data_IF_484661262007
#
_entry.id   IF_484661262007
#
_cell.length_a   1.000
_cell.length_b   1.000
_cell.length_c   1.000
_cell.angle_alpha   90.00
_cell.angle_beta   90.00
_cell.angle_gamma   90.00
#
_symmetry.space_group_name_H-M   'P 1'
#
loop_
_entity.id
_entity.type
_entity.pdbx_description
1 polymer ?
#
# COMPACT_ATOMS: atom_id res chain seq x y z
N UNK A 1 22.88 -35.05 25.63
CA UNK A 1 21.74 -34.82 25.82
C UNK A 1 21.42 -33.48 26.14
N UNK A 2 20.76 -32.72 24.93
CA UNK A 2 19.47 -32.06 24.87
C UNK A 2 19.01 -31.45 23.46
N UNK A 3 17.51 -32.25 23.35
CA UNK A 3 16.66 -31.69 22.66
C UNK A 3 15.64 -30.78 23.44
N UNK A 4 15.34 -29.41 22.81
CA UNK A 4 14.52 -28.95 23.43
C UNK A 4 13.57 -29.19 22.11
N UNK A 5 12.43 -29.99 22.24
CA UNK A 5 11.43 -29.82 21.28
C UNK A 5 9.94 -28.60 21.89
N UNK A 6 9.70 -28.27 20.98
CA UNK A 6 8.63 -26.94 20.70
C UNK A 6 7.49 -27.02 20.67
N UNK A 7 6.43 -26.96 21.58
CA UNK A 7 5.49 -27.61 22.15
C UNK A 7 4.10 -26.36 20.90
N UNK A 8 3.42 -26.87 20.22
CA UNK A 8 2.95 -26.22 19.69
C UNK A 8 0.65 -26.19 20.23
N UNK A 9 0.25 -24.61 20.66
CA UNK A 9 -0.78 -24.63 20.91
C UNK A 9 -2.08 -25.20 20.06
N UNK A 10 -2.84 -26.32 19.43
CA UNK A 10 -3.93 -26.24 18.64
C UNK A 10 -5.02 -26.97 19.63
N UNK A 11 -6.67 -26.06 19.44
CA UNK A 11 -7.77 -26.61 19.61
C UNK A 11 -7.77 -26.15 20.87
N UNK A 12 -8.59 -25.20 21.24
CA UNK A 12 -9.59 -24.97 22.64
C UNK A 12 -11.17 -24.66 21.85
N UNK A 13 -11.52 -25.79 22.01
CA UNK A 13 -13.63 -25.90 21.58
C UNK A 13 -13.88 -25.61 23.35
N UNK A 14 -14.76 -24.87 23.39
CA UNK A 14 -15.85 -24.81 24.43
C UNK A 14 -15.02 -24.40 26.29
N UNK A 15 -14.09 -23.55 26.21
CA UNK A 15 -15.40 -23.06 27.50
C UNK A 15 -13.90 -21.93 28.00
N UNK A 16 -15.17 -20.82 28.01
CA UNK A 16 -15.05 -18.91 27.61
C UNK A 16 -13.96 -18.60 28.84
N UNK A 17 -12.88 -18.85 28.65
CA UNK A 17 -11.44 -18.22 29.08
C UNK A 17 -11.37 -16.52 28.76
N UNK A 18 -12.21 -15.92 29.67
CA UNK A 18 -11.97 -14.09 29.54
C UNK A 18 -10.91 -13.90 29.30
N UNK A 19 -10.63 -12.74 28.30
CA UNK A 19 -9.69 -12.28 28.10
C UNK A 19 -9.31 -11.25 29.75
N UNK A 20 -9.73 -11.12 30.36
CA UNK A 20 -9.40 -10.60 31.88
C UNK A 20 -9.09 -11.58 32.54
N UNK A 21 -8.93 -13.30 32.89
CA UNK A 21 -8.42 -13.79 33.40
C UNK A 21 -7.18 -14.50 32.93
N UNK A 22 -6.90 -14.52 31.93
CA UNK A 22 -5.68 -14.35 31.04
C UNK A 22 -4.31 -12.97 31.30
N UNK A 23 -5.05 -12.05 31.40
CA UNK A 23 -4.56 -10.62 31.91
C UNK A 23 -4.25 -10.52 33.45
N UNK A 24 -4.77 -10.80 33.76
CA UNK A 24 -4.09 -11.41 35.29
C UNK A 24 -3.11 -12.32 36.07
N UNK A 25 -3.37 -13.42 35.64
CA UNK A 25 -2.35 -14.46 35.57
C UNK A 25 -1.01 -14.29 34.70
N UNK A 26 -1.00 -13.61 33.46
CA UNK A 26 0.46 -13.33 33.26
C UNK A 26 0.76 -11.61 32.61
N UNK A 27 0.48 -11.15 33.96
CA UNK A 27 1.31 -9.64 33.76
C UNK A 27 2.57 -9.15 33.26
N UNK A 28 3.23 -10.58 32.84
CA UNK A 28 4.82 -10.04 32.24
C UNK A 28 5.13 -11.00 31.25
N UNK A 29 4.25 -11.09 30.52
CA UNK A 29 4.75 -11.90 28.81
C UNK A 29 4.66 -10.56 28.27
N UNK A 30 5.90 -9.99 27.93
CA UNK A 30 5.78 -9.34 26.68
C UNK A 30 6.83 -10.21 25.72
N UNK A 31 6.17 -10.06 24.32
CA UNK A 31 6.90 -11.31 23.75
C UNK A 31 8.81 -10.57 23.15
N UNK A 32 9.05 -11.74 23.47
CA UNK A 32 10.24 -11.73 23.07
C UNK A 32 10.72 -11.72 21.86
N UNK A 33 11.54 -10.91 21.25
CA UNK A 33 11.89 -10.85 19.89
C UNK A 33 12.84 -12.56 19.44
N UNK A 34 12.05 -12.91 18.41
CA UNK A 34 12.84 -14.18 17.68
C UNK A 34 11.91 -14.95 18.17
N UNK A 35 11.22 -15.68 19.46
CA UNK A 35 10.40 -16.82 18.78
C UNK A 35 9.00 -16.80 18.55
N UNK A 36 8.87 -18.07 17.74
CA UNK A 36 7.28 -17.78 17.29
C UNK A 36 6.25 -17.50 18.81
N UNK A 37 5.19 -16.91 18.64
CA UNK A 37 4.27 -16.08 18.92
C UNK A 37 3.36 -17.36 19.56
N UNK A 38 3.51 -17.77 20.78
CA UNK A 38 2.92 -18.79 21.69
C UNK A 38 3.51 -19.95 22.32
N UNK A 39 4.74 -19.98 22.79
CA UNK A 39 5.31 -20.69 23.80
C UNK A 39 5.90 -20.54 24.69
N UNK A 40 4.72 -21.46 26.16
CA UNK A 40 5.37 -21.12 27.40
C UNK A 40 6.55 -21.67 28.23
N UNK A 41 7.16 -21.24 28.64
CA UNK A 41 8.07 -21.70 29.78
C UNK A 41 7.71 -22.66 30.75
N UNK A 42 8.20 -23.78 30.73
CA UNK A 42 7.97 -24.53 32.18
C UNK A 42 7.44 -23.83 33.51
N UNK A 43 8.34 -22.87 33.93
CA UNK A 43 8.21 -22.25 34.92
C UNK A 43 6.55 -21.53 34.88
N UNK A 44 6.44 -21.27 34.12
CA UNK A 44 5.13 -20.39 33.72
C UNK A 44 4.00 -21.52 33.62
N UNK A 45 4.00 -22.31 33.06
CA UNK A 45 3.55 -23.54 32.98
C UNK A 45 2.91 -23.86 34.09
N UNK A 46 3.94 -23.92 35.30
CA UNK A 46 3.70 -24.45 36.50
C UNK A 46 2.93 -23.58 37.33
N UNK A 47 3.04 -22.20 37.07
CA UNK A 47 2.15 -20.66 37.77
C UNK A 47 0.52 -20.84 37.48
N UNK A 48 0.85 -21.42 35.90
CA UNK A 48 -0.89 -21.61 35.13
C UNK A 48 -1.04 -22.75 35.85
N UNK A 49 -1.40 -23.52 36.05
CA UNK A 49 -1.46 -25.04 36.59
C UNK A 49 -2.30 -24.93 38.15
N UNK A 50 -1.05 -24.04 39.17
CA UNK A 50 -1.15 -23.60 40.14
C UNK A 50 -2.60 -22.65 40.24
N UNK A 51 -2.43 -21.21 39.36
CA UNK A 51 -3.50 -20.95 39.50
C UNK A 51 -4.90 -21.28 38.72
N UNK A 52 -5.07 -22.22 37.82
CA UNK A 52 -6.12 -23.05 37.95
C UNK A 52 -6.26 -24.64 38.05
N UNK A 53 -6.15 -24.72 39.02
CA UNK A 53 -6.11 -26.51 39.23
C UNK A 53 -6.97 -27.22 38.86
N UNK A 54 -8.00 -26.68 37.96
CA UNK A 54 -8.84 -27.67 37.35
C UNK A 54 -8.91 -27.41 35.68
N UNK A 55 -7.62 -26.99 35.33
CA UNK A 55 -7.28 -26.91 33.66
C UNK A 55 -6.61 -28.59 33.57
N UNK A 56 -7.09 -29.45 32.67
CA UNK A 56 -6.30 -30.44 32.71
C UNK A 56 -5.51 -30.48 31.39
N UNK A 57 -4.02 -30.07 31.33
CA UNK A 57 -3.34 -30.08 30.30
C UNK A 57 -2.58 -31.37 29.98
N UNK A 58 -2.79 -32.29 29.21
CA UNK A 58 -2.07 -33.42 28.73
C UNK A 58 -1.00 -33.05 28.52
N UNK A 59 -0.15 -34.17 29.03
CA UNK A 59 1.12 -34.70 28.30
C UNK A 59 1.05 -34.99 27.30
N UNK A 60 1.83 -35.19 26.04
CA UNK A 60 2.01 -35.35 24.99
C UNK A 60 2.31 -36.94 25.39
N UNK A 61 1.47 -37.80 25.69
CA UNK A 61 0.91 -39.37 26.21
C UNK A 61 2.05 -40.23 24.78
N UNK A 62 3.05 -40.89 24.62
CA UNK A 62 3.01 -42.05 24.59
C UNK A 62 1.78 -42.94 23.97
N UNK A 63 1.95 -43.73 22.53
CA UNK A 63 1.30 -44.27 21.91
C UNK A 63 0.69 -45.46 22.81
N UNK A 64 -1.03 -45.63 23.16
CA UNK A 64 -1.39 -46.81 23.49
C UNK A 64 -2.41 -47.46 22.31
N UNK A 65 -2.49 -48.58 22.13
CA UNK A 65 -2.98 -49.32 21.13
C UNK A 65 -4.70 -49.05 20.97
N UNK A 66 -5.72 -48.50 21.91
CA UNK A 66 -6.88 -47.90 21.01
C UNK A 66 -7.21 -47.13 20.40
N UNK A 67 -6.65 -46.09 19.37
CA UNK A 67 -6.57 -45.87 17.83
C UNK A 67 -6.72 -46.44 17.37
N UNK A 68 -6.26 -47.67 17.02
CA UNK A 68 -6.96 -48.87 16.09
C UNK A 68 -8.26 -48.83 15.67
N UNK A 69 -8.80 -48.38 16.43
CA UNK A 69 -10.87 -48.21 15.88
C UNK A 69 -11.40 -47.49 15.37
N UNK A 70 -10.58 -45.92 15.21
CA UNK A 70 -11.04 -45.18 14.53
C UNK A 70 -10.39 -45.55 13.40
N UNK A 71 -9.46 -45.98 13.36
CA UNK A 71 -9.40 -46.00 11.51
C UNK A 71 -10.05 -47.18 10.81
N UNK A 72 -10.71 -47.50 11.29
CA UNK A 72 -11.97 -48.71 10.42
C UNK A 72 -13.17 -48.30 9.65
N UNK A 73 -13.66 -46.91 9.73
CA UNK A 73 -14.56 -46.31 9.23
C UNK A 73 -13.83 -45.70 7.60
N UNK A 74 -12.45 -46.22 7.45
CA UNK A 74 -12.08 -45.64 6.39
C UNK A 74 -11.78 -46.87 4.81
N UNK A 75 -12.58 -48.19 5.68
CA UNK A 75 -12.22 -49.30 4.95
C UNK A 75 -13.70 -49.70 3.61
N UNK A 76 -14.78 -48.81 3.75
CA UNK A 76 -15.93 -49.16 2.75
C UNK A 76 -16.39 -48.10 1.62
N UNK A 77 -15.29 -47.38 1.51
CA UNK A 77 -15.22 -46.49 0.25
C UNK A 77 -14.55 -46.33 -0.94
N UNK A 78 -14.97 -47.26 -1.71
CA UNK A 78 -14.30 -47.26 -3.17
C UNK A 78 -14.46 -46.50 -4.40
N UNK A 79 -13.82 -45.60 -4.43
CA UNK A 79 -13.88 -44.38 -5.46
C UNK A 79 -13.86 -44.96 -7.27
N UNK A 80 -15.15 -44.35 -7.95
CA UNK A 80 -14.48 -44.87 -9.36
C UNK A 80 -13.04 -44.94 -10.55
N UNK A 81 -12.73 -45.74 -10.76
CA UNK A 81 -11.55 -46.01 -11.98
C UNK A 81 -11.52 -44.80 -12.28
N UNK A 82 -9.98 -44.12 -12.24
CA UNK A 82 -9.52 -43.78 -13.35
C UNK A 82 -7.79 -43.92 -14.09
N UNK A 83 -7.96 -43.99 -15.26
CA UNK A 83 -7.07 -44.72 -16.01
C UNK A 83 -5.52 -43.89 -15.49
N UNK A 84 -4.66 -44.93 -15.39
CA UNK A 84 -2.92 -44.59 -14.96
C UNK A 84 -2.44 -43.75 -16.22
N UNK A 85 -1.94 -42.45 -15.94
CA UNK A 85 -0.58 -41.79 -16.56
C UNK A 85 0.51 -42.23 -15.66
N UNK A 86 1.35 -43.19 -16.69
CA UNK A 86 2.61 -43.88 -15.77
C UNK A 86 3.73 -42.39 -15.88
N UNK A 87 4.60 -42.31 -14.65
CA UNK A 87 5.72 -41.88 -14.63
C UNK A 87 6.54 -40.73 -14.92
N UNK A 88 7.06 -40.23 -14.00
CA UNK A 88 8.34 -39.08 -13.84
C UNK A 88 7.81 -37.60 -14.19
N UNK A 89 7.31 -36.83 -13.39
CA UNK A 89 8.17 -34.70 -13.01
C UNK A 89 7.58 -34.54 -11.63
N UNK A 90 8.13 -34.18 -11.50
CA UNK A 90 8.32 -33.50 -10.08
C UNK A 90 7.15 -32.39 -10.08
N UNK A 91 6.21 -33.02 -8.72
CA UNK A 91 4.87 -32.25 -8.82
C UNK A 91 5.09 -30.88 -7.97
N UNK A 92 5.49 -30.01 -8.66
CA UNK A 92 4.86 -28.68 -8.15
C UNK A 92 3.42 -28.22 -8.43
N UNK A 93 3.12 -28.14 -7.26
CA UNK A 93 1.35 -27.41 -6.94
C UNK A 93 1.08 -26.21 -7.94
N UNK A 94 1.44 -26.73 -9.37
CA UNK A 94 0.83 -25.39 -10.43
C UNK A 94 -0.47 -25.03 -9.94
N UNK A 95 -1.10 -24.48 -9.12
CA UNK A 95 -2.35 -23.59 -9.10
C UNK A 95 -2.16 -22.94 -10.16
N UNK A 96 -2.38 -22.64 -11.47
CA UNK A 96 -2.53 -21.35 -12.58
C UNK A 96 -3.90 -21.79 -13.64
N UNK A 97 -4.67 -21.40 -14.00
CA UNK A 97 -5.37 -20.42 -14.00
C UNK A 97 -5.65 -19.12 -14.46
N UNK A 98 -4.59 -18.45 -13.31
CA UNK A 98 -4.39 -16.96 -13.42
C UNK A 98 -3.76 -16.84 -14.62
N UNK A 99 -3.57 -15.66 -15.04
CA UNK A 99 -2.93 -15.45 -15.62
C UNK A 99 -1.26 -15.09 -15.43
N UNK A 100 -0.56 -15.84 -15.76
CA UNK A 100 0.97 -15.61 -15.85
C UNK A 100 1.10 -14.23 -16.73
N UNK A 101 1.34 -13.10 -15.44
CA UNK A 101 1.59 -11.81 -16.42
C UNK A 101 3.09 -11.90 -16.92
N UNK A 102 3.20 -12.35 -17.91
CA UNK A 102 4.56 -12.10 -17.99
C UNK A 102 5.07 -10.55 -18.02
N UNK A 103 6.48 -10.64 -18.01
CA UNK A 103 7.25 -9.64 -17.29
C UNK A 103 6.67 -8.04 -18.19
N UNK A 104 5.95 -7.05 -17.34
CA UNK A 104 5.22 -6.15 -18.15
C UNK A 104 6.37 -5.43 -19.35
N UNK A 105 6.21 -5.49 -20.72
CA UNK A 105 7.15 -5.16 -21.30
C UNK A 105 7.61 -3.52 -21.18
N UNK A 106 8.85 -3.46 -20.88
CA UNK A 106 9.39 -1.89 -20.53
C UNK A 106 9.24 -1.02 -22.16
N UNK A 107 9.09 -1.87 -22.97
CA UNK A 107 8.69 -1.19 -24.57
C UNK A 107 7.42 -0.45 -24.41
N UNK A 108 6.18 -1.01 -24.04
CA UNK A 108 5.03 -0.73 -22.97
C UNK A 108 5.02 1.22 -23.14
N UNK A 109 6.12 1.30 -21.46
CA UNK A 109 5.90 2.22 -20.82
C UNK A 109 6.60 3.34 -21.82
N UNK A 110 7.99 2.79 -22.60
CA UNK A 110 8.77 3.45 -23.31
C UNK A 110 7.26 4.28 -24.48
N UNK A 111 7.07 3.19 -25.19
CA UNK A 111 6.24 3.94 -26.20
C UNK A 111 4.63 5.04 -25.95
N UNK A 112 4.17 4.43 -24.55
CA UNK A 112 3.48 5.49 -23.74
C UNK A 112 4.10 7.01 -23.78
N UNK A 113 5.50 6.82 -22.92
CA UNK A 113 6.33 7.87 -22.59
C UNK A 113 6.48 8.74 -24.25
N UNK A 114 6.77 7.72 -24.85
CA UNK A 114 6.78 8.48 -26.59
C UNK A 114 5.79 9.57 -27.23
N UNK A 115 4.49 8.79 -26.62
CA UNK A 115 3.45 9.11 -27.17
C UNK A 115 2.77 10.51 -26.51
N UNK A 116 3.26 10.73 -25.23
CA UNK A 116 3.15 12.06 -24.29
C UNK A 116 3.74 12.82 -24.55
N UNK A 117 5.29 12.56 -25.09
CA UNK A 117 6.51 13.23 -25.20
C UNK A 117 6.07 14.27 -26.26
N UNK A 118 5.18 13.29 -27.58
CA UNK A 118 4.78 13.87 -29.15
C UNK A 118 3.73 14.31 -28.60
N UNK A 119 2.81 14.90 -27.50
CA UNK A 119 1.34 15.40 -27.67
C UNK A 119 0.31 14.44 -27.95
N UNK A 120 0.40 13.16 -28.03
CA UNK A 120 -0.37 12.40 -29.15
C UNK A 120 -1.19 11.65 -27.47
N UNK A 121 -0.60 12.05 -26.29
CA UNK A 121 -1.87 11.65 -25.20
C UNK A 121 -1.13 12.71 -24.14
N UNK A 122 -2.51 13.46 -23.69
CA UNK A 122 -2.36 14.36 -22.82
C UNK A 122 -3.37 13.90 -21.65
N UNK A 123 -4.14 12.75 -21.54
CA UNK A 123 -5.46 12.63 -20.76
C UNK A 123 -4.72 11.70 -19.54
N UNK A 124 -6.13 12.15 -18.39
CA UNK A 124 -5.72 11.27 -17.64
C UNK A 124 -5.09 9.86 -17.08
N UNK A 125 -3.96 9.59 -16.83
CA UNK A 125 -3.30 8.20 -16.68
C UNK A 125 -3.75 7.11 -15.89
N UNK A 126 -4.66 7.02 -15.17
CA UNK A 126 -5.60 6.21 -14.72
C UNK A 126 -5.92 5.05 -15.58
N UNK A 127 -5.57 3.95 -14.97
CA UNK A 127 -5.40 2.94 -16.12
C UNK A 127 -4.07 2.38 -17.28
N UNK A 128 -3.38 3.32 -17.42
CA UNK A 128 -2.72 3.23 -18.12
C UNK A 128 -1.53 2.92 -17.99
N UNK A 129 -1.11 1.67 -18.79
CA UNK A 129 0.05 0.96 -18.39
C UNK A 129 -0.11 -0.62 -17.12
N UNK A 130 -1.14 -0.65 -17.37
CA UNK A 130 -1.65 -1.79 -15.79
C UNK A 130 -0.80 -2.35 -15.26
N UNK A 131 0.00 -2.20 -13.82
CA UNK A 131 0.86 -3.02 -13.21
C UNK A 131 2.49 -2.23 -13.21
N UNK A 132 1.88 -1.18 -13.96
CA UNK A 132 3.36 -0.22 -13.55
C UNK A 132 3.22 1.12 -13.00
N UNK A 133 4.38 0.98 -12.31
CA UNK A 133 4.27 1.94 -11.19
C UNK A 133 4.54 3.52 -11.48
N UNK A 134 3.31 4.28 -10.89
CA UNK A 134 3.25 5.78 -11.72
C UNK A 134 3.47 6.63 -10.41
N UNK A 135 4.15 7.54 -10.86
CA UNK A 135 4.94 9.16 -9.72
C UNK A 135 4.07 10.23 -9.82
N UNK A 136 4.19 10.68 -8.79
CA UNK A 136 3.49 12.13 -8.43
C UNK A 136 5.25 12.91 -8.86
N UNK A 137 5.18 14.06 -9.81
CA UNK A 137 6.51 14.43 -9.97
C UNK A 137 6.30 15.61 -9.19
N UNK A 138 7.36 16.84 -8.53
CA UNK A 138 7.63 17.43 -8.10
C UNK A 138 9.17 17.69 -8.54
N UNK A 139 9.52 19.57 -9.15
CA UNK A 139 10.41 19.82 -9.14
C UNK A 139 10.52 21.23 -8.56
N UNK A 140 11.97 21.45 -8.16
CA UNK A 140 12.26 22.17 -7.25
C UNK A 140 13.47 23.26 -7.77
N UNK A 141 13.93 24.49 -8.11
CA UNK A 141 15.15 25.20 -7.68
C UNK A 141 16.14 24.49 -6.77
N UNK A 142 17.20 23.93 -6.79
CA UNK A 142 17.99 23.99 -5.78
C UNK A 142 18.20 25.23 -4.59
N UNK A 143 18.46 24.36 -3.64
CA UNK A 143 19.14 25.37 -2.49
C UNK A 143 17.75 25.21 -1.61
N UNK A 144 17.38 25.90 -0.65
CA UNK A 144 16.83 25.81 0.68
C UNK A 144 15.59 25.25 0.61
N UNK A 145 14.72 25.30 -0.62
CA UNK A 145 12.81 24.71 -0.93
C UNK A 145 13.46 23.41 -1.19
N UNK A 146 14.32 22.96 -2.09
CA UNK A 146 14.63 21.19 -2.48
C UNK A 146 15.02 21.05 -1.36
N UNK A 147 15.97 21.31 -0.43
CA UNK A 147 16.81 20.37 0.43
C UNK A 147 15.46 20.48 1.87
N UNK A 148 14.76 21.49 2.23
CA UNK A 148 13.43 21.81 3.07
C UNK A 148 12.30 20.45 2.59
N UNK A 149 12.22 20.58 1.39
CA UNK A 149 11.30 19.34 0.98
C UNK A 149 11.55 17.69 0.63
N UNK A 150 13.42 17.58 0.69
CA UNK A 150 13.47 16.25 0.75
C UNK A 150 13.72 15.86 2.08
N UNK A 151 14.00 16.77 3.25
CA UNK A 151 13.73 16.36 4.70
C UNK A 151 12.32 16.57 4.80
N UNK A 152 11.39 16.99 4.44
CA UNK A 152 9.73 16.78 4.38
C UNK A 152 9.49 15.90 3.87
N UNK A 153 9.88 14.85 2.86
CA UNK A 153 9.70 14.05 2.34
C UNK A 153 10.49 12.26 3.30
N UNK A 154 11.34 12.48 3.89
CA UNK A 154 11.85 11.65 4.90
C UNK A 154 11.02 11.92 6.34
N UNK A 155 10.46 12.87 6.39
CA UNK A 155 10.08 12.96 7.62
C UNK A 155 7.95 12.29 7.83
N UNK A 156 7.86 12.54 6.36
CA UNK A 156 6.21 12.13 5.87
C UNK A 156 6.53 11.31 4.75
N UNK A 157 6.66 9.73 5.41
CA UNK A 157 6.93 8.54 4.47
C UNK A 157 5.88 8.43 3.98
N UNK A 158 4.42 8.37 4.81
CA UNK A 158 3.22 7.61 4.31
C UNK A 158 2.71 8.80 3.50
N UNK A 159 2.80 9.94 3.77
CA UNK A 159 2.39 11.00 2.72
C UNK A 159 3.03 11.53 1.24
N UNK A 160 4.29 11.37 1.68
CA UNK A 160 5.13 11.27 0.85
C UNK A 160 6.77 10.55 -0.09
N UNK A 161 5.98 9.25 0.03
CA UNK A 161 6.99 8.22 -0.15
C UNK A 161 7.52 8.50 -1.31
N UNK A 162 9.07 9.07 -0.87
CA UNK A 162 9.83 9.41 -2.15
C UNK A 162 10.89 8.20 -2.62
N UNK A 163 10.48 8.03 -4.14
CA UNK A 163 10.56 6.85 -4.86
C UNK A 163 12.35 6.92 -5.64
N UNK A 164 12.23 8.54 -5.88
CA UNK A 164 13.68 8.42 -6.56
C UNK A 164 14.09 10.12 -6.29
N UNK A 165 15.40 10.45 -6.21
CA UNK A 165 15.51 12.09 -6.67
C UNK A 165 16.56 12.15 -7.49
N UNK A 166 16.38 12.91 -8.34
CA UNK A 166 17.17 13.34 -9.48
C UNK A 166 17.99 13.99 -8.92
N UNK A 167 19.37 13.56 -9.52
CA UNK A 167 20.80 14.88 -9.66
C UNK A 167 20.42 15.90 -10.01
N UNK A 168 21.24 16.88 -9.35
CA UNK A 168 20.56 18.53 -9.78
C UNK A 168 20.74 18.76 -11.22
N UNK A 169 20.10 19.56 -11.89
CA UNK A 169 19.81 19.63 -13.32
C UNK A 169 19.38 18.81 -14.19
N UNK A 170 19.68 17.35 -13.43
CA UNK A 170 18.85 16.42 -14.38
C UNK A 170 17.18 15.80 -14.13
N UNK A 171 16.88 16.22 -15.64
CA UNK A 171 15.88 16.03 -15.95
C UNK A 171 15.16 13.99 -15.98
N UNK A 172 16.26 13.49 -16.13
CA UNK A 172 16.62 11.64 -16.31
C UNK A 172 16.54 10.91 -15.20
N UNK A 173 15.45 9.98 -14.88
CA UNK A 173 15.69 9.17 -13.57
C UNK A 173 16.56 8.52 -14.20
N UNK A 174 17.41 7.87 -12.98
CA UNK A 174 18.54 6.53 -12.87
C UNK A 174 17.65 5.73 -12.88
N UNK A 175 17.21 5.58 -11.70
CA UNK A 175 16.40 4.49 -11.13
C UNK A 175 15.65 4.24 -11.81
N UNK A 176 14.38 4.36 -12.11
CA UNK A 176 12.96 4.34 -12.51
C UNK A 176 12.49 4.41 -13.88
N UNK A 177 13.27 5.35 -14.60
CA UNK A 177 13.22 5.35 -16.46
C UNK A 177 14.14 5.96 -16.85
N UNK A 178 15.74 5.15 -17.03
CA UNK A 178 16.43 5.66 -17.96
C UNK A 178 16.52 6.46 -19.18
N UNK A 179 15.39 6.05 -20.07
CA UNK A 179 15.21 6.41 -21.27
C UNK A 179 14.39 7.91 -21.09
N UNK A 180 13.86 7.94 -19.89
CA UNK A 180 12.66 9.25 -19.72
C UNK A 180 13.23 10.59 -19.90
N UNK A 181 12.52 11.89 -19.86
CA UNK A 181 12.50 12.75 -20.02
C UNK A 181 11.23 14.07 -18.74
N UNK A 182 11.27 13.65 -17.57
CA UNK A 182 10.56 14.44 -16.80
C UNK A 182 10.08 15.70 -16.98
N UNK A 183 10.64 16.49 -18.60
CA UNK A 183 10.23 17.80 -19.04
C UNK A 183 9.03 17.68 -19.53
N UNK A 184 8.66 16.50 -20.03
CA UNK A 184 8.22 16.26 -21.64
C UNK A 184 7.17 14.89 -21.28
N UNK A 185 7.83 14.13 -20.23
CA UNK A 185 6.86 12.35 -20.56
C UNK A 185 5.65 12.64 -19.18
N UNK A 186 5.49 13.88 -18.73
CA UNK A 186 4.16 13.68 -17.84
C UNK A 186 3.04 14.37 -18.68
N UNK A 187 1.75 13.63 -18.86
CA UNK A 187 0.77 14.56 -19.82
C UNK A 187 0.27 15.87 -19.69
N UNK A 188 0.74 15.72 -18.60
CA UNK A 188 0.34 17.43 -18.08
C UNK A 188 1.03 17.67 -16.51
N UNK A 189 1.24 19.04 -16.56
CA UNK A 189 2.20 19.60 -15.33
C UNK A 189 1.18 21.31 -15.13
N UNK A 190 1.88 21.28 -13.76
CA UNK A 190 1.40 22.02 -12.75
C UNK A 190 2.47 23.23 -12.39
N UNK A 191 2.09 24.50 -13.49
CA UNK A 191 3.29 25.13 -12.49
C UNK A 191 2.87 26.62 -11.87
N UNK A 192 3.42 26.28 -10.64
CA UNK A 192 3.42 27.00 -9.29
C UNK A 192 4.39 28.36 -8.94
N UNK A 193 3.77 29.46 -8.82
CA UNK A 193 4.34 30.50 -8.30
C UNK A 193 3.77 31.27 -7.07
N UNK A 194 5.07 31.93 -6.43
CA UNK A 194 4.70 31.72 -5.05
C UNK A 194 3.67 31.66 -4.03
N UNK A 195 3.32 29.94 -4.14
CA UNK A 195 2.39 28.81 -4.03
C UNK A 195 1.14 28.71 -4.35
N UNK A 196 1.07 29.75 -6.03
CA UNK A 196 -0.60 29.80 -6.88
C UNK A 196 -0.12 29.09 -7.52
N UNK A 197 -1.11 27.82 -8.20
CA UNK A 197 -0.93 27.71 -9.69
C UNK A 197 -1.00 28.85 -10.53
N UNK A 198 -0.01 29.00 -11.42
CA UNK A 198 0.04 30.29 -12.38
C UNK A 198 -0.45 29.74 -14.20
N UNK A 199 -0.29 27.91 -14.34
CA UNK A 199 -0.39 28.07 -15.39
C UNK A 199 -0.50 26.28 -15.14
N UNK A 200 -1.17 25.79 -16.41
CA UNK A 200 -0.81 24.16 -16.91
C UNK A 200 -0.30 23.96 -18.31
N UNK A 201 1.08 23.04 -18.37
CA UNK A 201 1.49 22.74 -19.55
C UNK A 201 1.22 21.44 -19.85
N UNK A 202 2.01 20.65 -21.00
CA UNK A 202 2.28 19.43 -21.59
C UNK A 202 3.28 19.48 -21.83
N UNK A 203 4.09 20.48 -21.86
CA UNK A 203 5.90 20.14 -22.34
C UNK A 203 6.16 21.77 -20.99
N UNK A 204 7.46 21.41 -20.38
CA UNK A 204 7.71 22.50 -19.19
C UNK A 204 9.44 22.79 -19.70
N UNK A 205 9.87 22.18 -20.22
CA UNK A 205 11.37 22.23 -21.08
C UNK A 205 12.39 23.56 -21.20
N UNK A 206 11.32 24.51 -21.11
CA UNK A 206 11.80 26.41 -21.69
C UNK A 206 11.75 26.66 -20.21
N UNK A 207 10.45 26.15 -19.77
CA UNK A 207 10.34 27.13 -17.89
C UNK A 207 11.81 26.01 -16.85
N UNK A 208 12.19 24.85 -17.10
CA UNK A 208 12.60 23.94 -16.60
C UNK A 208 14.06 24.57 -16.05
N UNK A 209 14.23 24.78 -14.80
CA UNK A 209 15.19 25.31 -13.78
C UNK A 209 16.70 24.56 -13.97
N UNK A 210 17.92 25.17 -14.31
CA UNK A 210 18.89 24.80 -14.86
C UNK A 210 19.64 24.07 -13.55
N UNK A 211 19.37 25.03 -12.50
CA UNK A 211 19.88 24.23 -11.30
C UNK A 211 18.49 23.43 -10.44
N UNK A 212 17.75 22.21 -10.77
CA UNK A 212 16.62 22.00 -10.25
C UNK A 212 16.89 20.81 -9.83
N UNK A 213 16.29 20.17 -8.76
CA UNK A 213 16.29 18.68 -8.43
C UNK A 213 14.81 18.29 -8.35
N UNK A 214 14.93 16.64 -9.18
CA UNK A 214 13.66 16.68 -9.42
C UNK A 214 13.21 15.40 -8.54
N UNK A 215 11.45 15.57 -7.99
CA UNK A 215 11.52 14.69 -6.76
C UNK A 215 10.22 13.46 -7.83
N UNK A 216 10.46 11.95 -7.32
CA UNK A 216 9.45 11.07 -7.90
C UNK A 216 8.73 10.32 -6.60
N UNK A 217 7.48 10.36 -6.44
CA UNK A 217 6.83 10.34 -5.01
C UNK A 217 5.93 9.45 -5.45
N UNK A 218 5.74 8.19 -5.09
CA UNK A 218 4.57 7.07 -5.13
C UNK A 218 3.55 7.41 -5.30
N UNK A 219 2.61 6.79 -5.72
CA UNK A 219 1.14 7.13 -6.32
C UNK A 219 -0.15 6.10 -5.56
N UNK A 220 -0.93 6.36 -5.12
CA UNK A 220 -1.94 5.24 -4.34
C UNK A 220 -2.58 4.32 -5.63
N UNK A 221 -2.83 5.12 -7.48
CA UNK A 221 -2.87 4.18 -8.12
C UNK A 221 -2.22 2.95 -8.59
N UNK A 222 -1.05 2.70 -7.86
CA UNK A 222 -0.37 1.69 -7.83
C UNK A 222 -0.71 0.37 -7.41
N UNK A 223 -1.66 0.26 -6.35
CA UNK A 223 -2.32 -0.86 -5.56
C UNK A 223 -3.95 -0.69 -6.13
N UNK A 224 -4.65 0.09 -7.02
CA UNK A 224 -5.58 -0.15 -7.44
C UNK A 224 -6.40 -0.94 -8.29
N UNK A 225 -5.20 -1.99 -9.05
CA UNK A 225 -4.57 -3.23 -9.87
C UNK A 225 -4.65 -4.16 -9.00
N UNK A 226 -4.28 -4.50 -7.81
CA UNK A 226 -4.37 -5.22 -6.77
C UNK A 226 -5.56 -5.21 -6.66
N UNK A 227 -6.53 -4.36 -5.64
CA UNK A 227 -7.90 -4.20 -5.21
C UNK A 227 -8.83 -4.69 -6.15
N UNK A 228 -8.51 -4.45 -7.73
CA UNK A 228 -9.60 -4.68 -8.45
C UNK A 228 -9.33 -6.80 -8.72
N UNK A 229 -8.13 -7.11 -8.61
CA UNK A 229 -7.94 -8.37 -8.73
C UNK A 229 -8.52 -8.91 -7.36
N UNK A 230 -8.59 -8.21 -6.41
CA UNK A 230 -8.78 -9.15 -5.42
C UNK A 230 -10.47 -9.04 -5.16
N UNK A 231 -11.20 -8.53 -6.19
CA UNK A 231 -12.53 -8.09 -6.30
C UNK A 231 -12.91 -7.21 -5.42
N UNK A 232 -12.02 -6.28 -5.09
CA UNK A 232 -12.65 -4.83 -4.29
C UNK A 232 -12.48 -3.81 -5.29
N UNK A 233 -14.17 -3.18 -5.92
CA UNK A 233 -14.62 -2.23 -6.40
C UNK A 233 -13.93 -1.20 -6.34
N UNK A 234 -13.45 -0.01 -7.10
CA UNK A 234 -12.84 0.94 -7.12
C UNK A 234 -14.16 2.15 -7.84
N UNK A 235 -15.10 2.78 -6.69
CA UNK A 235 -16.19 3.27 -7.30
C UNK A 235 -15.71 4.82 -8.12
N UNK A 236 -14.94 5.10 -7.95
CA UNK A 236 -14.04 6.50 -9.21
C UNK A 236 -14.35 5.93 -10.28
N UNK A 237 -13.49 4.93 -10.37
CA UNK A 237 -13.18 4.49 -12.00
C UNK A 237 -14.80 3.83 -12.57
N UNK A 238 -15.47 3.23 -11.67
CA UNK A 238 -16.51 2.99 -11.92
C UNK A 238 -17.41 3.97 -12.86
N UNK A 239 -17.89 4.87 -11.76
CA UNK A 239 -18.33 6.46 -12.11
C UNK A 239 -17.31 7.03 -13.62
N UNK A 240 -16.47 6.77 -13.72
CA UNK A 240 -15.91 7.26 -14.56
C UNK A 240 -15.24 9.21 -13.88
N UNK A 241 -14.83 8.76 -12.49
CA UNK A 241 -14.36 9.98 -11.97
C UNK A 241 -13.38 10.11 -11.65
N UNK A 242 -12.87 11.31 -11.09
CA UNK A 242 -11.39 11.74 -10.30
C UNK A 242 -11.68 11.19 -8.90
N UNK A 243 -11.12 10.27 -8.21
CA UNK A 243 -10.72 10.01 -6.37
C UNK A 243 -10.86 11.47 -6.03
N UNK A 244 -11.70 11.32 -5.03
CA UNK A 244 -12.21 12.48 -4.09
C UNK A 244 -10.73 12.43 -3.07
N UNK A 245 -10.26 13.85 -2.97
CA UNK A 245 -9.75 13.79 -2.12
C UNK A 245 -9.69 15.31 -1.24
N UNK A 246 -9.54 15.16 0.18
CA UNK A 246 -9.75 16.19 1.51
C UNK A 246 -8.24 16.15 2.30
N UNK A 247 -8.29 17.82 2.12
CA UNK A 247 -7.42 18.35 3.61
C UNK A 247 -8.27 18.34 4.55
N UNK A 248 -7.06 17.23 5.12
CA UNK A 248 -7.39 16.82 6.75
C UNK A 248 -7.31 17.98 7.62
N UNK A 249 -7.51 17.85 8.98
CA UNK A 249 -6.56 18.32 10.08
C UNK A 249 -5.83 17.66 10.83
N UNK A 250 -5.14 16.96 10.24
CA UNK A 250 -3.98 16.10 10.39
C UNK A 250 -2.29 17.14 10.09
N UNK A 251 -1.74 17.60 10.88
CA UNK A 251 -0.18 18.21 10.15
C UNK A 251 0.56 17.20 10.11
N UNK A 252 1.41 16.92 8.89
CA UNK A 252 2.67 16.41 8.89
C UNK A 252 3.75 17.35 9.88
N UNK A 253 4.32 16.46 9.91
CA UNK A 253 5.81 17.00 10.43
C UNK A 253 6.57 18.07 9.86
N UNK A 254 6.73 19.26 10.10
CA UNK A 254 7.23 20.59 9.45
C UNK A 254 8.72 19.93 9.06
N UNK A 255 9.09 20.34 8.23
CA UNK A 255 10.84 20.42 7.79
C UNK A 255 11.04 21.69 7.14
N UNK A 256 12.33 22.44 8.01
CA UNK A 256 12.77 24.05 7.73
C UNK A 256 10.77 24.88 7.22
N UNK A 257 10.96 25.35 6.12
CA UNK A 257 10.20 26.09 5.62
C UNK A 257 8.62 25.30 4.89
N UNK A 258 8.53 24.09 4.81
CA UNK A 258 7.51 22.90 4.47
C UNK A 258 6.98 23.09 5.33
N UNK A 259 5.91 22.81 5.51
CA UNK A 259 4.54 22.29 6.61
C UNK A 259 3.59 22.89 6.14
N UNK A 260 2.15 21.98 6.76
CA UNK A 260 0.67 21.79 5.71
C UNK A 260 -0.08 20.34 6.66
N UNK A 261 -0.64 20.44 6.28
CA UNK A 261 -2.17 19.07 6.60
C UNK A 261 -1.69 17.96 5.73
N UNK A 262 -1.81 16.61 5.64
CA UNK A 262 -2.04 15.41 5.03
C UNK A 262 -3.17 15.66 4.46
N UNK A 263 -2.94 15.51 2.79
CA UNK A 263 -3.85 15.36 2.27
C UNK A 263 -4.69 13.96 1.89
N UNK A 264 -5.10 13.30 1.95
CA UNK A 264 -5.94 12.01 1.56
C UNK A 264 -6.60 12.00 0.44
N UNK A 265 -6.88 11.05 0.29
CA UNK A 265 -7.92 10.20 -0.78
C UNK A 265 -8.90 9.31 -0.13
N UNK A 266 -10.44 9.35 -0.46
CA UNK A 266 -11.02 8.77 -0.48
C UNK A 266 -11.56 7.52 -1.22
N UNK A 267 -12.14 6.05 -1.05
CA UNK A 267 -12.55 5.33 -1.68
C UNK A 267 -13.74 4.43 -0.46
N UNK A 268 -14.86 4.66 -0.79
CA UNK A 268 -15.57 3.61 -0.44
C UNK A 268 -15.30 2.07 -0.64
N UNK A 269 -15.50 1.20 0.46
CA UNK A 269 -15.25 0.24 0.32
C UNK A 269 -16.30 -0.78 1.31
N UNK A 270 -16.30 -1.87 0.02
CA UNK A 270 -17.52 -2.84 0.80
C UNK A 270 -17.23 -2.89 2.56
N UNK A 271 -17.48 -3.31 3.66
CA UNK A 271 -17.85 -3.62 5.17
C UNK A 271 -17.04 -4.86 4.91
N UNK A 272 -17.27 -5.83 4.36
CA UNK A 272 -16.60 -7.16 4.25
C UNK A 272 -15.46 -7.23 4.30
N UNK A 273 -15.17 -6.62 3.01
CA UNK A 273 -13.62 -6.21 2.17
C UNK A 273 -12.72 -5.44 3.07
N UNK A 274 -13.17 -4.67 4.62
CA UNK A 274 -12.33 -3.66 5.06
C UNK A 274 -10.97 -4.26 5.20
N UNK A 275 -10.87 -5.70 5.81
CA UNK A 275 -9.88 -6.30 5.86
C UNK A 275 -8.69 -6.82 5.16
N UNK A 276 -9.37 -7.25 4.21
CA UNK A 276 -8.68 -7.76 2.70
C UNK A 276 -7.82 -6.60 1.87
N UNK A 277 -9.04 -5.73 2.16
CA UNK A 277 -7.77 -4.03 1.87
C UNK A 277 -6.80 -3.35 2.38
N UNK A 278 -7.23 -3.48 4.00
CA UNK A 278 -5.89 -3.14 4.24
C UNK A 278 -4.45 -3.85 4.05
N UNK A 279 -5.20 -5.36 4.33
CA UNK A 279 -4.34 -6.48 3.85
C UNK A 279 -3.14 -6.17 2.64
N UNK A 280 -4.22 -5.77 1.60
CA UNK A 280 -3.37 -5.41 -0.12
C UNK A 280 -2.56 -4.04 0.00
N UNK A 281 -3.33 -3.39 1.10
CA UNK A 281 -2.89 -1.55 0.38
C UNK A 281 -1.53 -1.69 1.49
N UNK A 282 -1.39 -2.72 2.85
CA UNK A 282 -0.22 -2.30 3.78
C UNK A 282 0.97 -2.62 3.44
N UNK A 283 0.99 -3.56 1.95
CA UNK A 283 2.19 -4.27 0.89
C UNK A 283 2.75 -3.07 0.87
N UNK A 284 2.04 -1.97 -0.13
CA UNK A 284 2.12 -1.21 -0.82
C UNK A 284 2.90 0.31 0.01
N UNK A 285 4.30 -0.20 0.75
CA UNK A 285 5.03 0.76 1.69
C UNK A 285 5.54 2.43 0.59
N UNK A 286 5.73 1.91 -0.40
CA UNK A 286 6.50 2.65 -0.88
C UNK A 286 6.06 3.86 -2.09
N UNK A 287 4.10 3.27 -2.04
CA UNK A 287 2.65 4.50 -2.28
C UNK A 287 1.85 4.50 -1.63
N UNK A 288 2.18 5.28 -0.69
CA UNK A 288 1.07 5.46 0.34
C UNK A 288 1.05 4.35 1.67
N UNK A 289 0.87 3.13 1.11
CA UNK A 289 0.60 1.87 2.24
C UNK A 289 -1.05 1.93 2.83
N UNK A 290 -1.04 1.14 3.90
CA UNK A 290 -2.28 1.17 4.50
C UNK A 290 -2.95 2.69 4.89
N UNK A 291 -4.78 2.12 5.32
CA UNK A 291 -4.89 3.68 5.49
C UNK A 291 -5.02 4.06 6.62
N UNK A 292 -4.92 5.85 6.67
CA UNK A 292 -5.12 6.97 7.63
C UNK A 292 -6.27 6.65 8.66
N UNK A 293 -7.22 6.72 8.07
CA UNK A 293 -8.48 6.50 8.61
C UNK A 293 -9.24 5.73 8.22
N UNK A 294 -10.51 4.82 8.78
CA UNK A 294 -11.72 3.92 8.05
C UNK A 294 -12.22 4.42 9.32
N UNK A 295 -13.46 4.62 8.29
CA UNK A 295 -14.83 4.93 8.04
C UNK A 295 -15.65 6.17 8.96
N UNK A 296 -14.61 6.96 10.05
CA UNK A 296 -14.66 7.89 11.04
C UNK A 296 -14.08 9.48 10.02
N UNK A 297 -14.84 10.12 9.31
CA UNK A 297 -14.12 10.82 8.58
C UNK A 297 -14.08 12.37 9.55
N UNK A 298 -14.69 12.53 10.26
CA UNK A 298 -14.21 13.63 11.10
C UNK A 298 -13.49 13.91 12.09
N UNK A 299 -12.98 12.58 12.56
CA UNK A 299 -12.02 12.35 13.38
C UNK A 299 -10.48 13.68 12.51
N UNK A 300 -10.75 13.13 11.65
CA UNK A 300 -9.78 13.78 10.42
C UNK A 300 -10.03 14.94 9.59
N UNK A 301 -11.38 15.68 10.12
CA UNK A 301 -11.82 16.78 10.19
C UNK A 301 -12.23 16.64 8.85
N UNK A 302 -12.88 15.96 8.29
CA UNK A 302 -13.62 15.46 6.96
C UNK A 302 -15.50 15.77 7.14
N UNK A 303 -16.15 16.36 6.85
CA UNK A 303 -17.51 16.08 6.62
C UNK A 303 -17.98 15.64 4.69
N UNK A 304 -17.84 14.55 4.49
CA UNK A 304 -18.02 14.01 3.32
C UNK A 304 -19.94 14.84 2.69
N UNK A 305 -20.00 15.64 3.53
CA UNK A 305 -21.82 16.47 3.56
C UNK A 305 -20.92 17.57 2.02
N UNK A 306 -19.35 18.18 2.25
CA UNK A 306 -19.00 19.05 1.84
C UNK A 306 -18.06 18.39 0.24
N UNK A 307 -18.29 19.22 -0.65
CA UNK A 307 -17.64 19.11 -2.03
C UNK A 307 -16.05 18.39 -1.55
N UNK A 308 -15.18 17.73 -2.23
CA UNK A 308 -13.99 17.22 -1.72
C UNK A 308 -12.89 18.27 -2.10
N UNK A 309 -12.25 18.66 -2.18
CA UNK A 309 -10.81 19.47 -2.08
C UNK A 309 -10.46 19.51 -3.33
N UNK A 310 -9.93 17.92 -3.67
CA UNK A 310 -9.99 17.84 -5.22
C UNK A 310 -10.62 17.04 -5.98
N UNK A 311 -10.61 16.62 -6.66
CA UNK A 311 -11.09 15.49 -8.11
C UNK A 311 -12.69 15.28 -7.52
N UNK A 312 -13.64 14.13 -7.47
CA UNK A 312 -15.06 14.36 -7.84
C UNK A 312 -15.62 13.52 -6.72
N UNK A 313 -17.02 14.15 -6.13
CA UNK A 313 -17.54 13.36 -5.27
C UNK A 313 -18.25 12.46 -6.12
N UNK A 314 -17.93 10.70 -4.80
CA UNK A 314 -18.27 9.83 -5.22
C UNK A 314 -19.53 8.63 -4.62
N UNK A 315 -20.56 8.39 -4.91
CA UNK A 315 -21.27 7.38 -4.27
C UNK A 315 -21.00 6.63 -3.14
N UNK A 316 -21.60 6.83 -1.71
CA UNK A 316 -20.95 5.89 -0.59
C UNK A 316 -22.35 5.03 -0.27
N UNK A 317 -22.41 3.82 -0.97
CA UNK A 317 -23.49 3.18 -0.57
C UNK A 317 -23.78 2.78 1.10
N UNK A 318 -25.02 2.03 1.48
CA UNK A 318 -25.29 2.18 2.82
C UNK A 318 -24.43 0.65 3.32
N UNK A 319 -23.93 -0.24 2.73
CA UNK A 319 -23.32 -1.59 3.12
C UNK A 319 -21.51 -0.99 3.22
N UNK A 320 -20.82 0.54 2.25
CA UNK A 320 -19.60 0.78 1.83
C UNK A 320 -19.48 1.61 3.49
N UNK A 321 -18.04 1.72 3.49
CA UNK A 321 -17.03 1.89 4.83
C UNK A 321 -16.23 3.12 3.87
N UNK A 322 -16.10 4.64 3.91
CA UNK A 322 -15.51 5.60 3.75
C UNK A 322 -13.79 4.92 4.20
N UNK A 323 -12.84 4.76 3.52
CA UNK A 323 -11.53 4.38 3.87
C UNK A 323 -10.58 5.54 2.98
N UNK A 324 -9.27 6.17 4.00
CA UNK A 324 -8.30 7.23 3.72
C UNK A 324 -7.41 6.60 3.86
N UNK A 325 -6.63 7.13 2.60
CA UNK A 325 -4.82 6.76 2.44
C UNK A 325 -4.31 8.37 2.07
N UNK A 326 -3.32 7.86 2.49
CA UNK A 326 -2.33 9.47 2.16
C UNK A 326 -1.81 9.37 1.14
N UNK A 327 -2.38 10.47 0.15
CA UNK A 327 -2.50 11.09 -1.11
C UNK A 327 -1.21 12.03 -1.56
N UNK A 328 -0.66 11.38 -3.10
CA UNK A 328 0.67 12.05 -3.28
C UNK A 328 0.05 13.94 -3.53
N UNK A 329 -0.80 14.54 -3.53
CA UNK A 329 -1.49 15.71 -3.48
C UNK A 329 -1.13 16.31 -2.24
N UNK A 330 -0.57 15.68 -1.19
CA UNK A 330 -0.06 16.52 -0.05
C UNK A 330 1.40 17.52 -0.16
N UNK A 331 2.46 16.85 -0.74
CA UNK A 331 3.48 17.42 -1.51
C UNK A 331 3.35 18.90 -2.62
N UNK A 332 1.62 18.72 -2.84
CA UNK A 332 1.39 19.95 -3.82
C UNK A 332 1.13 21.06 -3.00
N UNK A 333 -0.53 20.29 -1.78
CA UNK A 333 -0.69 21.15 -0.94
C UNK A 333 0.41 21.98 0.03
N UNK A 334 1.68 21.12 0.14
CA UNK A 334 2.56 21.95 1.15
C UNK A 334 3.22 22.96 0.40
N UNK A 335 3.63 22.93 -0.92
CA UNK A 335 4.05 23.86 -1.60
C UNK A 335 3.33 24.81 -1.67
N UNK A 336 1.95 24.87 -2.02
CA UNK A 336 1.06 26.04 -1.98
C UNK A 336 1.08 26.81 -0.17
N UNK A 337 1.05 26.20 0.59
CA UNK A 337 0.81 26.74 2.23
C UNK A 337 2.26 27.07 2.54
N UNK A 338 3.10 26.45 1.88
CA UNK A 338 4.78 27.07 2.28
C UNK A 338 5.32 28.01 1.42
N UNK A 339 4.36 28.77 0.59
CA UNK A 339 4.50 29.88 -0.42
C UNK A 339 5.83 29.95 -1.22
N UNK A 340 6.04 28.45 -1.76
CA UNK A 340 7.22 28.12 -2.59
C UNK A 340 7.43 29.10 -3.71
N UNK A 341 8.74 29.78 -4.11
CA UNK A 341 8.94 31.00 -5.00
C UNK A 341 8.12 30.23 -6.73
N UNK A 342 8.61 29.19 -7.15
CA UNK A 342 8.72 28.50 -8.05
C UNK A 342 8.92 26.83 -7.94
N UNK A 343 7.78 26.10 -8.59
CA UNK A 343 7.58 24.70 -8.49
C UNK A 343 7.00 24.67 -9.63
N UNK A 344 7.66 23.05 -10.40
CA UNK A 344 6.91 22.47 -11.26
C UNK A 344 5.92 21.41 -10.49
N UNK A 345 4.83 21.17 -11.11
CA UNK A 345 4.76 19.65 -10.21
C UNK A 345 4.03 18.42 -12.33
N UNK A 346 3.60 17.31 -11.72
CA UNK A 346 2.85 16.98 -12.62
C UNK A 346 1.38 17.38 -12.41
N UNK A 347 0.15 17.48 -13.31
CA UNK A 347 -1.06 18.23 -13.00
C UNK A 347 -1.76 16.87 -12.30
N UNK A 348 -2.94 17.20 -11.43
CA UNK A 348 -3.69 15.61 -10.84
C UNK A 348 -4.30 15.15 -11.77
N UNK A 349 -3.93 13.88 -12.00
CA UNK A 349 -4.24 12.80 -12.48
C UNK A 349 -3.78 12.29 -13.65
N UNK A 350 -2.42 12.95 -14.12
CA UNK A 350 -1.01 13.28 -14.93
C UNK A 350 -0.45 12.61 -14.71
N UNK A 351 0.23 11.52 -14.31
CA UNK A 351 1.55 10.97 -13.65
C UNK A 351 2.30 10.43 -14.45
N UNK A 352 3.59 10.75 -13.90
CA UNK A 352 4.99 9.90 -14.23
C UNK A 352 5.00 8.55 -14.65
N UNK A 353 4.83 7.84 -15.94
CA UNK A 353 4.89 6.09 -15.95
C UNK A 353 6.38 5.80 -15.57
N UNK A 354 6.27 4.80 -15.00
CA UNK A 354 7.79 4.34 -14.78
C UNK A 354 7.95 3.19 -15.29
N UNK A 355 9.28 2.39 -15.59
CA UNK A 355 9.89 1.19 -16.09
C UNK A 355 9.55 0.10 -14.57
N UNK A 356 9.36 0.53 -13.84
CA UNK A 356 9.05 -0.19 -12.54
C UNK A 356 7.60 -0.53 -12.72
N UNK A 357 7.47 -1.94 -11.75
CA UNK A 357 6.26 -2.33 -11.35
C UNK A 357 5.90 -1.87 -9.84
N UNK A 358 4.59 -1.87 -9.94
CA UNK A 358 3.61 -0.93 -8.89
C UNK A 358 3.92 -2.26 -7.55
N UNK A 359 4.05 -3.43 -7.77
CA UNK A 359 4.25 -4.24 -6.87
C UNK A 359 5.32 -4.32 -5.63
N UNK A 360 6.63 -3.46 -6.17
CA UNK A 360 7.85 -3.44 -5.89
C UNK A 360 7.95 -4.32 -5.03
N UNK A 361 7.85 -5.59 -5.27
CA UNK A 361 8.31 -6.90 -4.46
C UNK A 361 9.71 -7.39 -5.25
N UNK A 362 10.68 -7.19 -4.49
CA UNK A 362 12.56 -7.34 -4.28
C UNK A 362 12.85 -8.26 -4.97
#
# INVERSE_FOLDING_TARGET
MNTQDDITCRDLTETTITAEVLRNVLPSLQPQEGSPANTFTESEFQKLQAAMPNLTLRPPDTQTEDDAKLLNICESWEPPERPSLLEGQTTTLNWYGAPRFNNPDILVTQKFRQRVRSGEFTGPTNGVCPGMLQCNLVVLPQGTFAFDFLLFCQRNPQACPLLEVCDIGSAIPTLLATTADLRTDCPKYAVYRNGKLHEERIDVTDIWPKNSVAFLIGCSFSYDGALQKAGIPLRSAEQGKNVPMYRTNLPCRPAGRMKGNIVVSMKPIPALQISKHVEITSQFRHTHGGPLCIGRPDIIGIDLNNPPDWGDHVNVLPDEVPVFHACGVTPQSVLMDSQVPFAITHAAGHMFVTDRRADLSD
#
